data_IF_223326099829
#
_entry.id   IF_223326099829
#
_cell.length_a   1.000
_cell.length_b   1.000
_cell.length_c   1.000
_cell.angle_alpha   90.00
_cell.angle_beta   90.00
_cell.angle_gamma   90.00
#
_symmetry.space_group_name_H-M   'P 1'
#
loop_
_entity.id
_entity.type
_entity.pdbx_description
1 polymer ?
#
# COMPACT_ATOMS: atom_id res chain seq x y z
N UNK A 1 13.35 12.40 -14.94
CA UNK A 1 13.93 11.45 -14.91
C UNK A 1 13.03 9.75 -15.33
N UNK A 2 13.09 9.09 -16.63
CA UNK A 2 12.33 8.20 -17.64
C UNK A 2 12.36 7.27 -17.40
N UNK A 3 11.42 6.36 -16.43
CA UNK A 3 11.66 4.89 -15.69
C UNK A 3 12.00 4.14 -15.99
N UNK A 4 12.36 3.95 -17.65
CA UNK A 4 13.37 3.05 -18.38
C UNK A 4 14.37 3.37 -18.02
N UNK A 5 14.50 4.12 -18.41
CA UNK A 5 16.27 4.35 -17.53
C UNK A 5 17.01 4.25 -16.56
N UNK A 6 15.66 4.35 -15.53
CA UNK A 6 16.12 4.15 -14.27
C UNK A 6 16.12 1.92 -13.95
N UNK A 7 15.13 1.80 -14.71
CA UNK A 7 15.44 0.29 -14.74
C UNK A 7 16.65 -0.34 -15.63
N UNK A 8 17.16 0.39 -16.58
CA UNK A 8 18.66 0.24 -17.56
C UNK A 8 19.48 0.72 -16.46
N UNK A 9 19.69 1.38 -15.70
CA UNK A 9 20.66 1.69 -15.01
C UNK A 9 20.51 0.60 -13.41
N UNK A 10 19.80 0.54 -13.05
CA UNK A 10 19.35 -0.65 -12.05
C UNK A 10 20.12 -2.12 -12.64
N UNK A 11 20.43 -2.61 -13.56
CA UNK A 11 21.08 -3.45 -14.11
C UNK A 11 22.15 -3.24 -14.37
N UNK A 12 22.56 -2.55 -13.79
CA UNK A 12 24.37 -2.32 -13.72
C UNK A 12 24.99 -2.25 -12.42
N UNK A 13 23.88 -3.06 -11.48
CA UNK A 13 24.42 -2.88 -10.34
C UNK A 13 24.00 -4.52 -9.88
N UNK A 14 25.30 -4.78 -9.01
CA UNK A 14 25.28 -6.42 -8.07
C UNK A 14 24.46 -6.59 -7.65
N UNK A 15 24.13 -7.49 -7.37
CA UNK A 15 23.58 -8.55 -6.11
C UNK A 15 23.67 -8.00 -4.97
N UNK A 16 25.27 -7.78 -4.42
CA UNK A 16 25.58 -7.30 -3.33
C UNK A 16 25.09 -5.95 -3.03
N UNK A 17 24.02 -5.36 -3.57
CA UNK A 17 23.44 -3.92 -3.09
C UNK A 17 22.08 -4.16 -2.23
N UNK A 18 21.76 -5.35 -1.88
CA UNK A 18 20.96 -5.73 -1.00
C UNK A 18 21.42 -6.00 0.63
N UNK A 19 21.64 -4.94 0.97
CA UNK A 19 22.25 -4.85 2.43
C UNK A 19 20.47 -5.27 3.49
N UNK A 20 21.30 -6.32 4.68
CA UNK A 20 19.28 -6.95 5.10
C UNK A 20 19.31 -5.60 6.01
N UNK A 21 18.60 -5.07 6.31
CA UNK A 21 18.40 -4.00 7.31
C UNK A 21 17.82 -4.50 8.41
N UNK A 22 18.56 -4.24 9.54
CA UNK A 22 17.55 -4.42 11.17
C UNK A 22 16.39 -3.96 11.48
N UNK A 23 15.51 -4.14 12.18
CA UNK A 23 14.48 -4.23 12.56
C UNK A 23 14.28 -2.85 13.22
N UNK A 24 15.99 -2.11 13.60
CA UNK A 24 15.68 -0.86 14.45
C UNK A 24 15.86 0.22 13.41
N UNK A 25 16.21 -0.04 12.08
CA UNK A 25 16.37 0.97 10.83
C UNK A 25 15.29 2.00 10.79
N UNK A 26 15.34 2.92 10.48
CA UNK A 26 14.22 3.72 9.89
C UNK A 26 13.91 3.34 8.34
N UNK A 27 12.57 2.91 8.30
CA UNK A 27 12.36 2.59 6.86
C UNK A 27 11.50 3.79 5.83
N UNK A 28 10.96 4.74 6.82
CA UNK A 28 9.57 5.53 6.23
C UNK A 28 9.35 6.95 7.14
N UNK A 29 9.61 7.85 6.88
CA UNK A 29 8.54 9.28 7.33
C UNK A 29 7.85 9.51 6.91
N UNK A 30 6.75 9.52 7.82
CA UNK A 30 5.39 9.67 7.25
C UNK A 30 4.89 11.58 7.83
N UNK A 31 4.15 11.98 7.19
CA UNK A 31 3.64 13.19 7.78
C UNK A 31 2.17 12.96 8.57
N UNK A 32 1.73 13.29 10.34
CA UNK A 32 1.12 12.88 10.18
C UNK A 32 -0.02 14.65 10.16
N UNK A 33 -1.14 14.91 10.10
CA UNK A 33 -1.61 16.05 9.96
C UNK A 33 -2.22 16.27 11.69
N UNK A 34 -1.70 17.17 11.94
CA UNK A 34 -1.28 17.94 13.37
C UNK A 34 -2.63 18.73 13.74
N UNK A 35 -3.35 18.45 14.52
CA UNK A 35 -4.54 19.09 15.43
C UNK A 35 -4.49 20.89 15.58
N UNK A 36 -2.77 20.91 15.54
CA UNK A 36 -2.04 22.15 16.29
C UNK A 36 -1.60 22.93 14.86
N UNK A 37 -1.55 22.64 13.73
CA UNK A 37 -1.35 23.32 12.70
C UNK A 37 0.15 23.01 12.11
N UNK A 38 1.23 22.48 12.59
CA UNK A 38 2.09 22.02 12.14
C UNK A 38 2.15 20.55 12.14
N UNK A 39 2.73 19.96 10.61
CA UNK A 39 2.99 18.88 10.50
C UNK A 39 4.13 17.95 11.27
N UNK A 40 3.97 17.16 11.85
CA UNK A 40 5.05 16.20 12.40
C UNK A 40 5.12 15.21 11.81
N UNK A 41 6.42 14.87 11.84
CA UNK A 41 7.39 14.15 10.96
C UNK A 41 7.23 12.65 12.16
N UNK A 42 6.73 11.73 11.68
CA UNK A 42 6.54 10.13 11.93
C UNK A 42 7.68 9.22 11.52
N UNK A 43 8.62 8.72 12.34
CA UNK A 43 9.70 8.16 11.72
C UNK A 43 9.11 6.94 12.42
N UNK A 44 9.06 5.56 11.00
CA UNK A 44 8.71 4.03 11.25
C UNK A 44 9.62 3.25 10.84
N UNK A 45 10.24 2.66 11.78
CA UNK A 45 11.28 1.33 11.64
C UNK A 45 10.60 0.47 10.77
N UNK A 46 11.72 -0.39 10.33
CA UNK A 46 11.07 -1.88 9.74
C UNK A 46 10.13 -3.06 10.96
N UNK A 47 11.10 -2.25 11.85
CA UNK A 47 10.30 -3.68 13.16
C UNK A 47 8.56 -3.33 12.86
N UNK A 48 8.54 -1.57 12.95
CA UNK A 48 6.79 -0.72 13.05
C UNK A 48 6.34 -1.70 11.82
N UNK A 49 6.63 -1.13 10.68
CA UNK A 49 6.56 -1.86 9.66
C UNK A 49 5.82 -3.41 9.75
N UNK A 50 7.12 -4.35 9.94
CA UNK A 50 6.78 -5.96 10.14
C UNK A 50 6.12 -6.46 11.34
N UNK A 51 5.98 -5.30 12.06
CA UNK A 51 5.12 -5.85 13.14
C UNK A 51 3.45 -6.16 12.91
N UNK A 52 2.77 -5.19 11.83
CA UNK A 52 1.53 -5.27 11.28
C UNK A 52 1.43 -5.78 10.29
N UNK A 53 2.77 -6.31 9.50
CA UNK A 53 2.03 -7.14 8.92
C UNK A 53 2.40 -8.40 9.61
N UNK A 54 3.06 -8.93 10.38
CA UNK A 54 2.39 -10.43 10.99
C UNK A 54 1.53 -10.33 11.80
N UNK A 55 0.94 -9.48 12.22
CA UNK A 55 -0.77 -8.84 12.94
C UNK A 55 -1.33 -9.56 11.31
N UNK A 56 -1.52 -9.04 10.41
CA UNK A 56 -2.20 -8.86 9.26
C UNK A 56 -2.20 -10.43 8.85
N UNK A 57 -0.96 -11.47 8.65
CA UNK A 57 -1.11 -12.84 8.43
C UNK A 57 -1.86 -13.60 9.90
N UNK A 58 -2.36 -12.90 10.71
CA UNK A 58 -3.57 -13.70 11.73
C UNK A 58 -4.52 -13.48 11.08
N UNK A 59 -5.14 -12.45 10.89
CA UNK A 59 -6.32 -11.80 10.24
C UNK A 59 -7.02 -12.67 8.75
N UNK A 60 -5.97 -12.00 7.89
CA UNK A 60 -5.67 -12.53 6.25
C UNK A 60 -5.21 -13.98 6.01
N UNK A 61 -5.29 -14.86 6.99
CA UNK A 61 -4.61 -16.42 6.66
C UNK A 61 -4.92 -16.65 4.95
N UNK A 62 -6.09 -16.41 4.59
CA UNK A 62 -6.30 -16.83 3.49
C UNK A 62 -5.61 -16.42 1.95
N UNK A 63 -5.30 -14.91 2.51
CA UNK A 63 -4.43 -14.53 0.94
C UNK A 63 -3.19 -14.75 0.72
N UNK A 64 -2.85 -14.77 -0.34
CA UNK A 64 -1.85 -15.67 -1.45
C UNK A 64 -1.66 -15.32 -3.01
N UNK A 65 -0.60 -15.94 -3.22
CA UNK A 65 0.02 -15.86 -4.68
C UNK A 65 -1.46 -15.91 -5.40
N UNK A 66 -1.99 -14.79 -6.74
CA UNK A 66 -2.53 -14.69 -7.58
C UNK A 66 -4.14 -14.27 -7.09
N UNK A 67 -3.78 -13.33 -5.82
CA UNK A 67 -4.90 -12.64 -5.06
C UNK A 67 -4.31 -11.46 -5.31
N UNK A 68 -5.76 -10.42 -5.67
CA UNK A 68 -5.64 -9.31 -6.07
C UNK A 68 -5.85 -7.92 -5.15
N UNK A 69 -4.80 -6.68 -4.79
CA UNK A 69 -5.44 -5.85 -3.86
C UNK A 69 -5.59 -4.81 -4.83
N UNK A 70 -7.24 -4.09 -4.88
CA UNK A 70 -7.18 -2.96 -5.20
C UNK A 70 -6.65 -1.53 -4.22
N UNK A 71 -5.96 -1.42 -4.61
CA UNK A 71 -5.62 -0.02 -3.85
C UNK A 71 -5.64 1.15 -4.22
N UNK A 72 -6.61 2.31 -3.20
CA UNK A 72 -7.13 3.19 -3.87
C UNK A 72 -7.04 4.22 -3.09
N UNK A 73 -6.53 4.23 -1.65
CA UNK A 73 -5.67 4.52 -0.63
C UNK A 73 -4.47 5.48 -0.74
N UNK A 74 -4.56 6.97 -0.47
CA UNK A 74 -3.20 7.19 -0.52
C UNK A 74 -1.69 7.15 0.04
N UNK A 75 -1.43 6.83 -0.92
CA UNK A 75 0.23 5.89 0.07
C UNK A 75 0.94 6.26 0.74
N UNK A 76 0.56 8.01 0.74
CA UNK A 76 1.43 9.52 1.66
C UNK A 76 1.13 8.81 3.57
N UNK A 77 -0.49 8.75 3.44
CA UNK A 77 -1.03 7.65 4.81
C UNK A 77 -0.79 6.54 4.88
N UNK A 78 0.23 6.32 6.24
CA UNK A 78 0.29 5.07 6.85
C UNK A 78 0.03 4.02 6.43
N UNK A 79 -2.15 3.99 6.62
CA UNK A 79 -2.78 2.58 6.43
C UNK A 79 -2.77 2.36 4.70
N UNK A 80 -2.57 3.46 3.62
CA UNK A 80 -2.24 3.02 2.72
C UNK A 80 -1.17 2.34 2.59
N UNK A 81 0.01 2.79 2.94
CA UNK A 81 1.10 2.32 2.73
C UNK A 81 1.47 0.53 3.36
N UNK A 82 0.81 0.91 4.42
CA UNK A 82 1.43 -0.50 5.30
C UNK A 82 0.28 -1.73 4.36
N UNK A 83 -0.67 -1.04 4.51
CA UNK A 83 -2.36 -2.16 4.27
C UNK A 83 -2.15 -2.07 2.94
N UNK A 84 -2.46 -1.03 2.21
CA UNK A 84 -2.37 -1.62 0.75
C UNK A 84 -1.46 -1.89 0.06
N UNK A 85 -0.28 -1.46 0.41
CA UNK A 85 1.14 -2.17 -0.52
C UNK A 85 2.24 -2.60 0.38
N UNK A 86 2.67 -2.73 1.18
CA UNK A 86 3.09 -3.64 1.93
C UNK A 86 2.72 -4.85 2.49
N UNK A 87 1.51 -4.81 3.05
CA UNK A 87 0.90 -6.49 3.65
C UNK A 87 0.46 -7.39 2.05
N UNK A 88 -0.16 -6.73 0.93
CA UNK A 88 -0.24 -7.19 -0.51
C UNK A 88 1.07 -7.91 -0.88
N UNK A 89 2.14 -7.21 -0.97
CA UNK A 89 3.86 -7.82 -1.24
C UNK A 89 3.94 -8.26 -0.33
N UNK A 90 3.62 -8.86 1.26
CA UNK A 90 4.18 -9.94 1.73
C UNK A 90 3.54 -11.11 1.52
N UNK A 91 2.28 -11.08 1.34
CA UNK A 91 1.00 -12.33 1.04
C UNK A 91 1.99 -12.60 -0.22
N UNK A 92 2.20 -12.06 -1.30
CA UNK A 92 2.92 -12.21 -2.59
C UNK A 92 1.98 -11.99 -3.58
N UNK A 93 0.57 -11.27 -3.08
CA UNK A 93 -0.48 -10.76 -3.71
C UNK A 93 -0.40 -9.64 -5.25
N UNK A 94 -0.96 -9.56 -5.72
CA UNK A 94 -0.79 -8.63 -6.77
C UNK A 94 -1.43 -6.92 -6.39
N UNK A 95 -1.28 -6.00 -6.64
CA UNK A 95 -1.33 -4.73 -5.92
C UNK A 95 -2.08 -3.66 -7.03
N UNK A 96 -2.77 -3.45 -7.43
CA UNK A 96 -3.23 -2.58 -8.15
C UNK A 96 -3.65 -1.30 -7.98
N UNK A 97 -2.66 -0.60 -8.26
CA UNK A 97 -2.44 0.54 -7.89
C UNK A 97 -3.31 1.67 -8.47
N UNK A 98 -4.50 2.57 -7.77
CA UNK A 98 -5.41 3.39 -9.11
C UNK A 98 -4.88 4.71 -8.23
N UNK A 99 -4.39 5.56 -8.95
CA UNK A 99 -3.70 6.93 -8.78
C UNK A 99 -4.60 8.06 -8.06
N UNK A 100 -5.86 8.09 -8.73
CA UNK A 100 -7.01 8.68 -8.49
C UNK A 100 -7.67 7.85 -8.45
N UNK A 101 -8.77 7.72 -7.57
CA UNK A 101 -9.97 7.44 -7.25
C UNK A 101 -11.29 8.13 -7.56
N UNK A 102 -11.93 7.94 -8.17
CA UNK A 102 -13.37 8.62 -8.88
C UNK A 102 -14.16 7.51 -8.34
N UNK A 103 -15.66 7.61 -7.50
CA UNK A 103 -16.48 6.48 -7.13
C UNK A 103 -17.46 6.50 -8.28
N UNK A 104 -17.57 7.49 -9.17
CA UNK A 104 -18.28 7.24 -10.36
C UNK A 104 -17.59 5.88 -11.09
N UNK A 105 -16.81 5.83 -11.49
CA UNK A 105 -15.79 4.87 -12.17
C UNK A 105 -15.51 3.64 -11.37
N UNK A 106 -15.93 3.12 -9.89
CA UNK A 106 -15.65 2.18 -9.51
C UNK A 106 -15.84 1.38 -10.00
N UNK A 107 -16.91 0.96 -10.47
CA UNK A 107 -17.89 -0.78 -10.99
C UNK A 107 -16.66 -0.95 -12.41
N UNK A 108 -16.07 -0.03 -13.15
CA UNK A 108 -15.21 -0.02 -14.62
C UNK A 108 -14.04 -0.98 -13.84
N UNK A 109 -13.24 -0.38 -12.48
CA UNK A 109 -12.42 -0.84 -12.29
C UNK A 109 -12.74 -2.33 -11.97
N UNK A 110 -13.67 -2.47 -11.10
CA UNK A 110 -14.13 -4.09 -10.50
C UNK A 110 -13.82 -4.98 -11.73
N UNK A 111 -14.86 -4.52 -12.64
CA UNK A 111 -15.64 -5.31 -13.68
C UNK A 111 -13.27 -5.45 -14.60
N UNK A 112 -12.49 -4.15 -14.49
CA UNK A 112 -11.62 -4.58 -15.37
C UNK A 112 -9.93 -5.35 -14.50
N UNK A 113 -10.27 -5.25 -13.41
CA UNK A 113 -9.09 -5.77 -12.50
C UNK A 113 -9.86 -6.70 -11.88
N UNK A 114 -10.78 -7.10 -11.62
CA UNK A 114 -11.51 -8.23 -10.54
C UNK A 114 -10.64 -8.58 -9.53
N UNK A 115 -10.59 -7.08 -8.76
CA UNK A 115 -9.95 -7.68 -7.35
C UNK A 115 -10.56 -8.47 -6.39
N UNK A 116 -10.12 -9.34 -5.62
CA UNK A 116 -10.41 -9.73 -4.59
C UNK A 116 -10.68 -9.44 -3.58
N UNK A 117 -10.13 -7.83 -3.09
CA UNK A 117 -9.68 -7.35 -2.10
C UNK A 117 -9.56 -6.14 -2.12
N UNK A 118 -10.57 -5.41 -1.60
CA UNK A 118 -10.76 -3.79 -1.31
C UNK A 118 -10.57 -3.38 0.19
N UNK A 119 -9.37 -2.93 0.43
CA UNK A 119 -9.67 -2.15 2.10
C UNK A 119 -9.83 -0.74 1.84
N UNK A 120 -10.74 0.04 2.37
CA UNK A 120 -10.76 0.94 2.62
C UNK A 120 -11.23 1.67 4.22
N UNK A 121 -11.38 3.06 4.44
CA UNK A 121 -12.22 3.36 5.52
C UNK A 121 -13.91 3.59 5.49
N UNK A 122 -14.47 3.98 6.17
CA UNK A 122 -15.65 3.76 6.40
C UNK A 122 -16.46 4.59 5.30
N UNK A 123 -16.12 5.65 5.34
CA UNK A 123 -16.39 7.09 4.21
C UNK A 123 -16.61 6.68 3.04
N UNK A 124 -15.15 5.69 2.56
CA UNK A 124 -15.62 5.02 1.23
C UNK A 124 -16.58 4.05 0.70
N UNK A 125 -16.77 3.41 1.68
CA UNK A 125 -17.84 2.11 1.40
C UNK A 125 -19.21 3.00 1.61
N UNK A 126 -19.43 4.19 2.44
CA UNK A 126 -20.91 4.58 2.12
C UNK A 126 -20.95 5.12 1.30
N UNK A 127 -19.65 6.10 0.34
CA UNK A 127 -20.04 6.66 -0.94
C UNK A 127 -20.17 5.71 -1.70
N UNK A 128 -19.83 4.83 -1.77
CA UNK A 128 -19.91 3.46 -2.59
C UNK A 128 -21.56 2.90 -2.59
N UNK A 129 -21.71 3.00 -1.48
CA UNK A 129 -23.54 2.59 -1.09
C UNK A 129 -24.15 3.59 -1.97
N UNK A 130 -23.82 4.54 -1.70
CA UNK A 130 -24.68 5.55 -2.01
C UNK A 130 -24.55 5.82 -3.44
N UNK A 131 -23.71 5.48 -4.62
CA UNK A 131 -23.99 5.34 -5.75
C UNK A 131 -24.76 4.31 -6.50
N UNK A 132 -24.83 3.28 -5.88
CA UNK A 132 -25.15 1.76 -6.40
C UNK A 132 -26.30 1.41 -5.61
N UNK A 133 -26.80 2.35 -5.01
CA UNK A 133 -28.71 2.38 -4.57
C UNK A 133 -29.30 3.26 -5.17
#
# INVERSE_FOLDING_TARGET
>A
MYWYNFLEKGNLYNKDVFKRRKKENDAVILHSGGTTGTPKNIILTNGNINAIMEQAKIIFNDIGPGDKFLSILPMFHCFGLVVNICCPLMFSAEVILIPQFDAKTFDKLIRKYQPNILLGVPTLFEVLIKIHI
#
